data_IF_133339654007
#
_entry.id   IF_133339654007
#
_cell.length_a   1.000
_cell.length_b   1.000
_cell.length_c   1.000
_cell.angle_alpha   90.00
_cell.angle_beta   90.00
_cell.angle_gamma   90.00
#
_symmetry.space_group_name_H-M   'P 1'
#
loop_
_entity.id
_entity.type
_entity.pdbx_description
1 polymer ?
#
# COMPACT_ATOMS: atom_id res chain seq x y z
N UNK A 1 7.41 7.36 -3.63
CA UNK A 1 7.21 7.29 -5.36
C UNK A 1 6.32 7.26 -5.67
N UNK A 2 4.97 7.06 -5.13
CA UNK A 2 3.32 7.18 -5.45
C UNK A 2 2.53 8.48 -5.02
N UNK A 3 3.03 9.10 -4.18
CA UNK A 3 2.63 10.04 -3.27
C UNK A 3 2.26 9.97 -2.08
N UNK A 4 2.31 8.63 -1.89
CA UNK A 4 2.13 8.33 0.03
C UNK A 4 3.40 9.15 0.72
N UNK A 5 2.74 8.97 1.84
CA UNK A 5 3.79 9.40 3.01
C UNK A 5 4.54 8.11 3.52
N UNK A 6 4.89 8.05 4.32
CA UNK A 6 5.76 7.21 5.36
C UNK A 6 4.43 6.27 6.34
N UNK A 7 4.34 4.97 6.07
CA UNK A 7 3.62 3.76 6.14
C UNK A 7 3.63 4.13 7.77
N UNK A 8 2.41 3.83 8.36
CA UNK A 8 2.20 3.31 10.16
C UNK A 8 2.02 1.91 9.64
N UNK A 9 2.48 0.76 10.85
CA UNK A 9 2.45 -0.48 10.53
C UNK A 9 1.88 -0.31 12.21
N UNK A 10 0.78 -0.92 11.97
CA UNK A 10 -0.01 -1.45 13.30
C UNK A 10 -0.69 -2.91 13.59
N UNK A 11 0.04 -3.33 14.35
CA UNK A 11 -0.58 -4.89 14.61
C UNK A 11 -2.10 -5.19 15.32
N UNK A 12 -3.10 -5.74 14.81
CA UNK A 12 -4.37 -5.98 14.89
C UNK A 12 -4.80 -7.77 15.57
N UNK A 13 -5.67 -7.46 16.24
CA UNK A 13 -6.01 -8.85 16.87
C UNK A 13 -7.56 -9.01 16.37
N UNK A 14 -7.55 -9.85 15.61
CA UNK A 14 -8.97 -10.40 15.41
C UNK A 14 -9.39 -11.65 15.91
N UNK A 15 -9.99 -11.76 16.77
CA UNK A 15 -10.86 -12.68 18.10
C UNK A 15 -11.10 -13.99 16.90
N UNK A 16 -11.37 -13.83 15.61
CA UNK A 16 -12.30 -14.94 14.96
C UNK A 16 -11.55 -15.49 13.72
N UNK A 17 -10.25 -14.49 13.59
CA UNK A 17 -9.17 -15.16 12.73
C UNK A 17 -8.18 -15.32 14.02
N UNK A 18 -7.41 -16.91 13.73
CA UNK A 18 -6.54 -17.04 14.68
C UNK A 18 -4.73 -16.62 13.79
N UNK A 19 -4.65 -16.06 12.97
CA UNK A 19 -3.59 -15.21 12.50
C UNK A 19 -2.85 -13.99 13.12
N UNK A 20 -1.63 -14.02 12.86
CA UNK A 20 -1.75 -12.48 13.03
C UNK A 20 -2.04 -11.37 11.83
N UNK A 21 -2.50 -10.39 12.07
CA UNK A 21 -2.85 -9.12 11.05
C UNK A 21 -2.34 -8.27 11.65
N UNK A 22 -1.70 -7.10 10.17
CA UNK A 22 -1.09 -6.07 10.42
C UNK A 22 -2.46 -5.01 10.04
N UNK A 23 -2.54 -3.49 10.24
CA UNK A 23 -2.60 -2.70 9.48
C UNK A 23 -1.54 -1.59 8.84
N UNK A 24 -1.84 -1.28 7.28
CA UNK A 24 -0.64 -0.90 6.59
C UNK A 24 -1.58 0.65 6.57
N UNK A 25 -0.77 1.52 7.31
CA UNK A 25 -1.75 3.29 7.25
C UNK A 25 -0.42 3.90 6.35
N UNK A 26 -1.49 4.55 5.17
CA UNK A 26 -0.46 5.91 4.22
C UNK A 26 -1.33 7.11 4.32
N UNK A 27 -0.32 7.56 4.61
CA UNK A 27 -1.30 9.28 4.45
C UNK A 27 -1.03 9.14 2.74
N UNK A 28 -1.83 10.22 2.03
CA UNK A 28 -1.17 11.03 0.30
C UNK A 28 -1.73 12.20 1.00
N UNK A 29 0.01 12.57 0.55
CA UNK A 29 0.85 13.98 0.98
C UNK A 29 0.97 14.45 -0.29
N UNK A 30 1.15 14.31 -1.66
CA UNK A 30 1.65 14.83 -2.63
C UNK A 30 0.44 13.99 -3.82
N UNK A 31 -0.02 14.69 -4.95
CA UNK A 31 -0.24 14.31 -6.37
C UNK A 31 0.35 12.85 -6.37
N UNK A 32 -0.43 11.83 -7.06
CA UNK A 32 0.16 10.52 -7.44
C UNK A 32 0.78 11.45 -9.16
N UNK A 33 1.92 10.92 -9.46
CA UNK A 33 2.69 11.31 -10.80
C UNK A 33 1.88 10.70 -11.58
N UNK A 34 1.66 11.16 -12.90
CA UNK A 34 0.62 11.11 -14.11
C UNK A 34 0.97 9.53 -15.16
N UNK A 35 2.36 9.37 -14.41
CA UNK A 35 2.54 8.06 -14.75
C UNK A 35 2.07 7.00 -14.48
N UNK A 36 1.62 7.32 -13.30
CA UNK A 36 0.64 5.77 -12.33
C UNK A 36 -0.55 6.17 -12.26
N UNK A 37 -1.40 5.22 -12.46
CA UNK A 37 -1.63 3.84 -12.49
C UNK A 37 -0.22 3.15 -14.17
N UNK A 38 0.53 2.77 -13.95
CA UNK A 38 0.91 2.15 -15.41
C UNK A 38 -0.35 1.23 -16.17
N UNK A 39 -0.08 0.73 -17.10
CA UNK A 39 -0.83 -0.35 -18.31
C UNK A 39 -1.25 -1.26 -17.22
N UNK A 40 -2.52 -1.83 -17.41
CA UNK A 40 -3.45 -2.99 -16.41
C UNK A 40 -2.41 -3.76 -16.72
N UNK A 41 -2.61 -4.46 -15.62
CA UNK A 41 -1.45 -6.27 -15.35
C UNK A 41 -0.01 -5.37 -15.42
N UNK A 42 0.38 -4.15 -15.53
CA UNK A 42 1.74 -4.06 -15.06
C UNK A 42 2.10 -3.78 -13.90
N UNK A 43 1.19 -3.52 -12.88
CA UNK A 43 1.49 -3.88 -11.41
C UNK A 43 1.67 -4.89 -11.19
N UNK A 44 1.24 -6.14 -11.49
CA UNK A 44 1.60 -7.21 -10.76
C UNK A 44 2.49 -7.41 -11.83
N UNK A 45 2.87 -7.97 -13.18
CA UNK A 45 3.93 -8.34 -13.97
C UNK A 45 5.03 -8.00 -13.41
N UNK A 46 5.45 -6.21 -13.25
CA UNK A 46 6.36 -5.76 -13.18
C UNK A 46 6.51 -4.72 -11.64
N UNK A 47 6.57 -5.53 -10.77
CA UNK A 47 6.20 -4.02 -9.26
C UNK A 47 7.20 -3.45 -9.58
N UNK A 48 6.97 -2.16 -8.69
CA UNK A 48 7.95 -0.77 -8.37
C UNK A 48 8.82 -1.66 -7.27
N UNK A 49 9.74 -1.48 -7.21
CA UNK A 49 11.00 -1.41 -6.57
C UNK A 49 11.50 -0.24 -5.81
#
# INVERSE_FOLDING_TARGET
LMGGGQPEVRRIELAELGDERYLVITEKITPTPQQYPRRPGMPSKRPIV
#
